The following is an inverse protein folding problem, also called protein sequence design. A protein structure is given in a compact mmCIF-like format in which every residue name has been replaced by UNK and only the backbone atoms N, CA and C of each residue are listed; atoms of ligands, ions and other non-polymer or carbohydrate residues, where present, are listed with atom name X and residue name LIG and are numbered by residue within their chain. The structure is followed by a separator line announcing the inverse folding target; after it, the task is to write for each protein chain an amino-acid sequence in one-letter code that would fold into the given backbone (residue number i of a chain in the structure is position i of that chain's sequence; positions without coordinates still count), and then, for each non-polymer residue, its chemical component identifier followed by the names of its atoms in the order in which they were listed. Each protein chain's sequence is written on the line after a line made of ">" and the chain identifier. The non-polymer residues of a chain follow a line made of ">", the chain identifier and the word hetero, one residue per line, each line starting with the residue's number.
data_IF_103410020255
#
_entry.id   IF_103410020255
#
_cell.length_a   1.000
_cell.length_b   1.000
_cell.length_c   1.000
_cell.angle_alpha   90.00
_cell.angle_beta   90.00
_cell.angle_gamma   90.00
#
_symmetry.space_group_name_H-M   'P 1'
#
loop_
_entity.id
_entity.type
_entity.pdbx_description
1 polymer ?
#
# COMPACT_ATOMS: atom_id res chain seq x y z
N UNK A 1 24.36 37.51 -24.43
CA UNK A 1 23.56 38.54 -23.52
C UNK A 1 23.67 39.90 -24.81
N UNK A 2 22.82 39.96 -25.43
CA UNK A 2 22.42 41.30 -25.70
C UNK A 2 22.66 42.80 -24.90
N UNK A 3 24.17 43.38 -25.33
CA UNK A 3 24.62 44.17 -24.05
C UNK A 3 23.21 45.51 -24.28
N UNK A 4 22.88 46.35 -23.43
CA UNK A 4 22.18 47.38 -23.03
C UNK A 4 22.59 48.35 -24.00
N UNK A 5 21.79 48.94 -25.01
CA UNK A 5 22.62 50.12 -25.76
C UNK A 5 22.33 51.45 -25.25
N UNK A 6 23.40 51.71 -24.62
CA UNK A 6 23.23 53.23 -24.29
C UNK A 6 23.21 54.01 -25.27
N UNK A 7 22.05 55.30 -24.70
CA UNK A 7 21.78 55.89 -25.19
C UNK A 7 22.32 57.32 -25.39
N UNK A 8 22.53 58.50 -26.16
CA UNK A 8 23.26 59.79 -25.77
C UNK A 8 22.13 60.22 -24.87
N UNK A 9 22.46 60.93 -23.78
CA UNK A 9 21.77 61.98 -22.93
C UNK A 9 20.89 62.67 -23.48
N UNK A 10 19.84 63.75 -23.25
CA UNK A 10 19.51 64.84 -24.28
C UNK A 10 20.25 65.87 -23.53
N UNK A 11 21.32 65.75 -22.31
CA UNK A 11 22.07 67.25 -22.15
C UNK A 11 23.53 66.74 -22.81
N UNK A 12 23.28 66.04 -23.65
CA UNK A 12 24.96 65.93 -24.97
C UNK A 12 24.52 66.70 -26.61
N UNK A 13 22.87 66.95 -26.51
CA UNK A 13 22.56 68.11 -27.50
C UNK A 13 22.70 69.54 -27.14
N UNK A 14 23.18 70.26 -28.31
CA UNK A 14 22.84 71.52 -27.98
C UNK A 14 21.84 72.17 -27.66
N UNK A 15 22.22 73.01 -26.26
CA UNK A 15 21.16 73.77 -25.94
C UNK A 15 20.52 75.13 -26.34
N UNK A 16 21.43 75.34 -27.24
CA UNK A 16 21.44 76.48 -27.87
C UNK A 16 21.89 77.04 -29.11
N UNK A 17 20.83 76.69 -30.44
CA UNK A 17 20.74 76.30 -32.02
C UNK A 17 20.95 77.61 -32.23
N UNK A 18 21.33 78.40 -32.12
CA UNK A 18 21.23 79.40 -32.29
C UNK A 18 22.91 80.48 -32.88
N UNK A 19 23.81 79.69 -32.46
CA UNK A 19 25.17 79.99 -32.34
C UNK A 19 25.87 78.43 -33.33
N UNK A 20 24.89 77.47 -34.03
CA UNK A 20 25.31 76.93 -34.85
C UNK A 20 25.25 76.95 -36.11
N UNK A 21 26.33 77.34 -36.88
CA UNK A 21 26.43 77.25 -38.85
C UNK A 21 25.33 76.17 -38.96
N UNK A 22 24.93 76.57 -39.96
CA UNK A 22 23.60 75.84 -41.36
C UNK A 22 23.97 74.41 -40.97
N UNK A 23 25.16 73.94 -41.78
CA UNK A 23 25.55 72.47 -41.97
C UNK A 23 25.78 71.57 -40.36
N UNK A 24 26.21 72.68 -39.14
CA UNK A 24 26.31 71.87 -38.31
C UNK A 24 24.62 72.04 -37.52
N UNK A 25 24.07 72.65 -38.05
CA UNK A 25 22.58 72.11 -37.01
C UNK A 25 21.64 71.31 -38.00
N UNK A 26 22.21 71.27 -39.07
CA UNK A 26 21.62 70.05 -40.02
C UNK A 26 21.98 68.85 -40.09
N UNK A 27 22.92 68.73 -39.17
CA UNK A 27 23.69 67.61 -38.68
C UNK A 27 23.82 67.15 -37.59
N UNK A 28 23.09 67.79 -36.27
CA UNK A 28 22.76 68.04 -35.51
C UNK A 28 21.17 67.21 -35.17
N UNK A 29 20.35 67.72 -35.95
CA UNK A 29 19.08 67.94 -36.36
C UNK A 29 18.74 65.87 -36.75
N UNK A 30 19.68 65.59 -37.84
CA UNK A 30 19.72 64.24 -38.18
C UNK A 30 20.15 63.11 -37.03
N UNK A 31 21.12 63.71 -36.51
CA UNK A 31 21.50 62.58 -35.49
C UNK A 31 20.68 62.16 -34.12
N UNK A 32 19.75 64.05 -33.90
CA UNK A 32 18.91 63.81 -33.18
C UNK A 32 17.75 62.93 -33.69
N UNK A 33 17.12 63.01 -34.89
CA UNK A 33 16.03 62.16 -35.42
C UNK A 33 16.80 60.87 -35.49
N UNK A 34 18.18 60.09 -35.54
CA UNK A 34 18.47 58.67 -35.51
C UNK A 34 18.14 58.38 -34.32
N UNK A 35 18.71 58.74 -33.51
CA UNK A 35 18.52 58.64 -32.26
C UNK A 35 17.60 58.36 -31.25
N UNK A 36 16.45 59.53 -31.77
CA UNK A 36 15.06 59.24 -31.11
C UNK A 36 13.97 58.11 -31.79
N UNK A 37 14.17 57.77 -32.98
CA UNK A 37 13.85 56.47 -34.24
C UNK A 37 14.32 55.23 -33.23
N UNK A 38 15.49 55.68 -32.88
CA UNK A 38 16.17 54.01 -32.31
C UNK A 38 15.67 53.64 -31.05
N UNK A 39 15.56 54.67 -30.12
CA UNK A 39 14.75 55.04 -28.65
C UNK A 39 13.31 54.78 -28.69
N UNK A 40 12.81 54.86 -29.69
CA UNK A 40 11.05 54.75 -29.97
C UNK A 40 11.20 52.95 -30.52
N UNK A 41 11.81 52.74 -31.08
CA UNK A 41 11.75 51.42 -31.84
C UNK A 41 12.27 50.10 -30.01
N UNK A 42 13.29 50.90 -29.58
CA UNK A 42 13.70 49.72 -28.47
C UNK A 42 12.44 49.93 -27.16
N UNK A 43 11.36 51.15 -27.38
CA UNK A 43 10.63 51.03 -25.89
C UNK A 43 9.56 50.30 -26.54
N UNK A 44 9.47 49.94 -28.12
CA UNK A 44 8.11 49.26 -28.74
C UNK A 44 8.80 47.70 -28.08
N UNK A 45 9.79 47.42 -28.72
CA UNK A 45 10.71 46.12 -28.09
C UNK A 45 10.27 45.39 -26.78
N UNK A 46 10.96 46.58 -25.70
CA UNK A 46 10.77 46.80 -24.45
C UNK A 46 9.05 46.15 -23.72
N UNK A 47 8.06 47.53 -24.35
CA UNK A 47 6.96 47.15 -24.18
C UNK A 47 6.54 45.58 -23.95
N UNK A 48 6.30 45.15 -25.68
CA UNK A 48 6.43 44.20 -26.16
C UNK A 48 6.70 42.64 -25.35
N UNK A 49 8.13 43.08 -24.87
CA UNK A 49 8.75 41.79 -24.17
C UNK A 49 8.43 42.31 -22.53
N UNK A 50 7.80 43.22 -22.23
CA UNK A 50 6.75 43.20 -21.05
C UNK A 50 5.39 42.40 -20.65
N UNK A 51 4.59 42.72 -22.05
CA UNK A 51 3.56 42.31 -21.95
C UNK A 51 3.85 40.88 -22.01
N UNK A 52 4.39 39.79 -23.10
CA UNK A 52 4.60 38.68 -23.33
C UNK A 52 5.13 38.30 -21.98
N UNK A 53 5.90 38.52 -21.37
CA UNK A 53 6.60 38.74 -20.02
C UNK A 53 5.31 38.11 -18.61
N UNK A 54 4.71 39.06 -18.60
CA UNK A 54 3.28 39.13 -17.79
C UNK A 54 2.15 38.40 -17.96
N UNK A 55 2.35 37.81 -19.70
CA UNK A 55 0.81 36.89 -20.28
C UNK A 55 1.84 35.36 -19.70
N UNK A 56 3.02 34.94 -20.00
CA UNK A 56 3.71 33.66 -19.39
C UNK A 56 3.90 33.50 -17.97
N UNK A 57 3.64 34.74 -17.56
CA UNK A 57 3.94 35.04 -15.89
C UNK A 57 2.65 34.49 -15.23
N UNK A 58 1.24 35.08 -16.06
CA UNK A 58 -0.44 34.92 -15.66
C UNK A 58 -0.36 33.37 -15.79
N UNK A 59 0.33 32.74 -17.15
CA UNK A 59 -0.18 31.23 -17.72
C UNK A 59 0.34 30.12 -16.34
N UNK A 60 1.80 30.63 -16.11
CA UNK A 60 2.78 30.38 -14.72
C UNK A 60 1.51 29.73 -13.53
N UNK A 61 1.22 30.79 -13.41
CA UNK A 61 0.39 31.33 -12.40
C UNK A 61 -1.13 30.16 -11.69
N UNK A 62 -1.79 30.63 -13.35
CA UNK A 62 -2.46 29.29 -13.24
C UNK A 62 -2.47 28.12 -13.65
N UNK A 63 -1.27 27.69 -14.11
CA UNK A 63 -1.10 26.32 -13.59
C UNK A 63 -0.39 25.61 -13.01
N UNK A 64 0.42 26.50 -11.95
CA UNK A 64 0.41 26.30 -10.84
C UNK A 64 -0.43 26.33 -9.30
N UNK A 65 -1.96 27.04 -9.99
CA UNK A 65 -2.72 26.69 -8.83
C UNK A 65 -3.69 25.12 -9.20
N UNK A 66 -3.33 25.35 -10.24
CA UNK A 66 -4.04 23.59 -10.99
C UNK A 66 -3.22 22.68 -10.65
N UNK A 67 -1.91 22.57 -10.36
CA UNK A 67 -1.19 21.22 -10.32
C UNK A 67 -0.90 21.45 -9.08
N UNK A 68 -0.91 22.27 -7.93
CA UNK A 68 -1.53 22.26 -6.45
C UNK A 68 -2.75 21.81 -5.96
N UNK A 69 -3.89 22.46 -6.90
CA UNK A 69 -4.82 21.53 -6.46
C UNK A 69 -5.48 20.38 -6.54
N UNK A 70 -4.47 19.16 -7.97
CA UNK A 70 -4.42 18.38 -8.36
C UNK A 70 -3.83 17.27 -7.16
N UNK A 71 -2.01 17.96 -6.59
CA UNK A 71 -1.44 17.32 -5.92
C UNK A 71 -2.43 17.04 -4.29
N UNK A 72 -2.88 18.02 -3.82
CA UNK A 72 -4.09 18.55 -3.00
C UNK A 72 -5.01 16.97 -3.14
N UNK A 73 -5.58 16.75 -4.24
CA UNK A 73 -6.26 15.82 -4.64
C UNK A 73 -5.61 14.15 -4.33
N UNK A 74 -4.51 14.25 -5.03
CA UNK A 74 -3.90 12.81 -4.86
C UNK A 74 -3.25 12.84 -3.59
N UNK A 75 -3.18 13.72 -2.39
CA UNK A 75 -2.49 13.35 -1.42
C UNK A 75 -3.72 12.79 -0.45
N UNK A 76 -5.11 13.62 -0.48
CA UNK A 76 -6.16 13.05 0.26
C UNK A 76 -6.55 11.32 -0.20
N UNK A 77 -6.32 11.31 -1.81
CA UNK A 77 -7.05 9.65 -2.25
C UNK A 77 -5.33 8.61 -1.59
N UNK A 78 -4.75 9.73 -1.43
CA UNK A 78 -3.21 8.70 -0.62
C UNK A 78 -3.80 8.02 0.26
N UNK A 79 -4.14 8.87 1.46
CA UNK A 79 -4.41 9.14 3.14
C UNK A 79 -5.67 7.71 2.74
N UNK A 80 -6.73 8.38 2.23
CA UNK A 80 -8.05 7.19 2.49
C UNK A 80 -7.47 5.80 1.79
N UNK A 81 -6.57 5.31 1.27
CA UNK A 81 -6.03 4.20 0.02
C UNK A 81 -5.31 3.86 1.57
N UNK A 82 -4.27 4.64 2.10
CA UNK A 82 -3.42 3.50 3.64
C UNK A 82 -4.52 3.44 4.57
N UNK A 83 -5.56 4.18 4.30
CA UNK A 83 -6.62 3.74 5.90
C UNK A 83 -7.39 2.44 5.11
N UNK A 84 -7.38 2.47 4.39
CA UNK A 84 -8.78 1.16 3.35
C UNK A 84 -7.42 0.06 3.86
N UNK A 85 -6.08 0.41 3.72
CA UNK A 85 -5.15 -0.95 3.37
C UNK A 85 -5.05 -1.39 4.86
N UNK A 86 -5.07 -0.30 6.14
CA UNK A 86 -4.91 -0.63 7.18
C UNK A 86 -5.62 -1.63 7.60
N UNK A 87 -6.94 -1.20 7.51
CA UNK A 87 -8.42 -1.88 7.30
C UNK A 87 -8.65 -2.78 6.99
N UNK A 88 -7.89 -3.20 6.12
CA UNK A 88 -7.78 -5.01 4.87
C UNK A 88 -6.77 -5.39 5.70
N UNK A 89 -5.52 -5.07 6.00
CA UNK A 89 -4.66 -5.90 7.11
C UNK A 89 -5.34 -6.03 8.34
N UNK A 90 -6.06 -5.06 9.12
CA UNK A 90 -6.46 -5.99 10.12
C UNK A 90 -7.60 -6.88 10.23
N UNK A 91 -8.36 -7.09 8.76
CA UNK A 91 -9.50 -7.90 8.74
C UNK A 91 -8.89 -9.23 7.80
N UNK A 92 -7.67 -8.98 7.44
CA UNK A 92 -6.99 -10.40 6.95
C UNK A 92 -6.34 -11.15 8.46
N UNK A 93 -6.03 -10.54 9.26
CA UNK A 93 -5.71 -11.09 10.60
C UNK A 93 -6.53 -11.65 11.22
N UNK A 94 -8.01 -10.59 11.29
CA UNK A 94 -8.94 -11.24 11.96
C UNK A 94 -9.40 -12.34 11.31
N UNK A 95 -9.45 -12.96 10.10
CA UNK A 95 -9.94 -14.41 8.96
C UNK A 95 -8.79 -15.32 9.43
N UNK A 96 -7.71 -14.89 9.31
CA UNK A 96 -6.77 -15.97 9.83
C UNK A 96 -6.53 -15.94 11.25
N UNK A 97 -7.09 -15.30 12.39
CA UNK A 97 -7.27 -15.89 13.44
C UNK A 97 -8.65 -16.88 13.26
N UNK A 98 -9.61 -16.46 12.76
CA UNK A 98 -11.18 -16.99 12.93
C UNK A 98 -10.59 -18.68 12.31
N UNK A 99 -10.06 -18.74 11.31
CA UNK A 99 -9.53 -19.69 10.12
C UNK A 99 -8.79 -20.26 11.18
N UNK A 100 -7.62 -20.40 11.71
CA UNK A 100 -6.92 -21.10 12.90
C UNK A 100 -7.82 -21.61 13.96
N UNK A 101 -8.69 -20.99 14.64
CA UNK A 101 -9.23 -21.34 15.44
C UNK A 101 -10.90 -22.50 14.97
N UNK A 102 -11.04 -22.24 13.55
CA UNK A 102 -11.88 -23.02 12.46
C UNK A 102 -11.17 -24.66 12.76
N UNK A 103 -9.73 -24.73 12.57
CA UNK A 103 -8.72 -25.55 12.15
C UNK A 103 -8.92 -26.22 13.12
N UNK A 104 -8.40 -25.92 14.31
CA UNK A 104 -8.43 -26.68 15.84
C UNK A 104 -9.93 -27.04 16.12
N UNK A 105 -10.93 -26.30 15.49
CA UNK A 105 -12.51 -27.56 16.09
C UNK A 105 -12.52 -28.48 15.51
N UNK A 106 -12.08 -28.08 14.16
CA UNK A 106 -12.38 -30.02 12.82
C UNK A 106 -11.23 -30.87 13.31
N UNK A 107 -10.28 -30.44 14.00
CA UNK A 107 -9.51 -31.32 14.34
C UNK A 107 -9.81 -31.88 15.44
N UNK A 108 -10.37 -31.16 16.63
CA UNK A 108 -10.98 -31.56 17.90
C UNK A 108 -11.98 -32.30 18.07
N UNK A 109 -12.98 -31.87 16.68
CA UNK A 109 -14.05 -32.92 16.23
C UNK A 109 -14.03 -34.34 15.62
N UNK A 110 -12.73 -34.28 14.90
CA UNK A 110 -12.18 -35.18 13.62
C UNK A 110 -11.69 -36.03 14.96
N UNK A 111 -11.04 -35.56 15.67
CA UNK A 111 -10.62 -36.66 16.82
C UNK A 111 -11.35 -37.48 17.84
N UNK A 112 -12.73 -36.73 18.25
CA UNK A 112 -13.39 -37.04 18.85
C UNK A 112 -14.56 -38.17 18.28
N UNK A 113 -14.34 -38.03 17.02
CA UNK A 113 -15.34 -38.68 15.73
C UNK A 113 -14.66 -40.27 15.79
N UNK A 114 -13.15 -39.74 15.60
CA UNK A 114 -11.97 -41.60 16.03
C UNK A 114 -12.46 -42.31 16.99
N UNK A 115 -12.28 -41.44 18.06
CA UNK A 115 -11.92 -41.61 19.11
C UNK A 115 -13.93 -42.55 19.16
N UNK A 116 -15.09 -42.25 19.18
CA UNK A 116 -16.34 -42.50 18.95
C UNK A 116 -16.15 -44.24 18.12
N UNK A 117 -15.89 -43.53 17.19
CA UNK A 117 -16.00 -44.68 16.41
C UNK A 117 -15.40 -46.17 16.35
N UNK A 118 -13.64 -46.07 17.49
CA UNK A 118 -13.29 -46.72 17.88
C UNK A 118 -13.80 -47.48 18.83
N UNK A 119 -14.74 -46.78 19.73
CA UNK A 119 -14.93 -47.07 20.66
C UNK A 119 -16.49 -48.24 20.35
N UNK A 120 -17.15 -47.72 19.24
CA UNK A 120 -18.17 -48.75 18.78
C UNK A 120 -17.92 -49.82 17.86
N UNK A 121 -16.59 -49.67 16.95
CA UNK A 121 -16.10 -51.05 16.69
C UNK A 121 -15.31 -51.97 18.09
N UNK A 122 -14.78 -51.45 18.63
CA UNK A 122 -14.67 -52.61 20.24
C UNK A 122 -16.01 -53.09 20.88
N UNK A 123 -17.20 -52.20 20.53
CA UNK A 123 -18.53 -52.55 21.62
C UNK A 123 -18.96 -53.99 20.09
N UNK A 124 -19.00 -53.26 18.81
CA UNK A 124 -19.13 -54.47 17.86
C UNK A 124 -18.42 -55.85 18.07
N UNK A 125 -17.23 -55.76 17.81
CA UNK A 125 -16.04 -56.63 18.16
C UNK A 125 -16.68 -57.61 19.13
N UNK A 126 -17.03 -57.31 20.70
CA UNK A 126 -17.25 -58.04 21.79
C UNK A 126 -18.85 -58.52 21.36
N UNK A 127 -19.15 -58.10 20.73
CA UNK A 127 -20.68 -58.31 20.00
C UNK A 127 -20.82 -59.79 19.88
N UNK A 128 -20.16 -59.18 18.15
CA UNK A 128 -19.74 -61.02 17.82
C UNK A 128 -19.15 -61.58 18.23
N UNK A 129 -18.37 -61.99 19.37
CA UNK A 129 -17.51 -62.91 20.10
C UNK A 129 -18.33 -63.60 20.67
N UNK A 130 -19.91 -62.88 21.37
CA UNK A 130 -20.62 -63.22 22.65
C UNK A 130 -21.69 -63.84 21.46
N UNK A 131 -21.76 -63.51 19.93
CA UNK A 131 -22.86 -63.88 19.43
C UNK A 131 -22.51 -65.63 18.73
N UNK A 132 -21.12 -65.22 18.95
CA UNK A 132 -20.96 -66.60 17.87
C UNK A 132 -20.50 -67.89 18.47
N UNK A 133 -20.21 -67.50 20.07
CA UNK A 133 -20.37 -68.38 20.88
C UNK A 133 -21.54 -69.23 20.91
N UNK A 134 -21.48 -70.41 20.96
CA UNK A 134 -22.59 -71.02 21.33
C UNK A 134 -23.27 -72.27 22.44
N UNK A 135 -22.45 -71.89 23.60
CA UNK A 135 -22.68 -72.44 24.42
C UNK A 135 -23.42 -71.86 25.83
N UNK A 136 -24.64 -72.64 26.10
CA UNK A 136 -26.02 -72.29 26.94
C UNK A 136 -25.31 -72.21 28.27
N UNK A 137 -24.22 -72.82 28.74
CA UNK A 137 -23.75 -72.74 30.04
C UNK A 137 -23.06 -71.51 30.80
N UNK A 138 -22.90 -70.47 29.21
CA UNK A 138 -22.07 -68.77 29.71
C UNK A 138 -22.90 -67.29 29.30
N UNK A 139 -24.37 -67.81 29.41
CA UNK A 139 -25.26 -66.51 29.52
C UNK A 139 -24.70 -66.08 30.20
N UNK A 140 -24.24 -66.22 31.63
CA UNK A 140 -24.24 -65.28 32.17
C UNK A 140 -22.72 -64.19 32.03
N UNK A 141 -22.14 -64.76 32.12
CA UNK A 141 -20.41 -64.43 31.38
C UNK A 141 -20.41 -63.63 30.46
N UNK A 142 -21.49 -63.83 28.85
CA UNK A 142 -22.17 -63.14 28.52
C UNK A 142 -22.56 -62.48 28.47
N UNK A 143 -23.84 -62.04 29.42
CA UNK A 143 -24.34 -60.83 29.55
C UNK A 143 -23.35 -59.97 30.42
N UNK A 144 -22.43 -60.21 31.37
CA UNK A 144 -21.87 -59.14 31.83
C UNK A 144 -20.82 -58.61 31.11
N UNK A 145 -20.05 -59.70 30.30
CA UNK A 145 -18.84 -58.99 28.80
C UNK A 145 -20.23 -58.02 28.14
N UNK A 146 -20.76 -58.31 27.89
CA UNK A 146 -21.85 -57.27 26.65
C UNK A 146 -22.24 -56.13 27.88
N UNK A 147 -22.70 -56.13 28.96
CA UNK A 147 -23.18 -55.13 30.05
C UNK A 147 -21.45 -54.05 30.29
N UNK A 148 -20.70 -54.89 30.86
CA UNK A 148 -19.46 -54.17 31.30
C UNK A 148 -18.63 -53.24 29.94
N UNK A 149 -18.94 -53.41 28.27
CA UNK A 149 -18.73 -53.41 27.17
C UNK A 149 -19.79 -51.94 26.65
N UNK A 150 -20.42 -52.18 26.83
CA UNK A 150 -21.86 -51.23 27.14
C UNK A 150 -21.93 -50.14 27.73
N UNK A 151 -21.62 -50.42 29.43
CA UNK A 151 -21.45 -49.45 30.24
C UNK A 151 -19.90 -48.77 29.71
N UNK A 152 -18.92 -49.45 29.22
CA UNK A 152 -17.54 -48.67 28.83
C UNK A 152 -18.39 -47.39 27.68
N UNK A 153 -18.60 -48.10 26.89
CA UNK A 153 -19.23 -47.56 26.00
C UNK A 153 -20.15 -45.81 26.35
N UNK A 154 -20.53 -46.14 27.56
CA UNK A 154 -21.81 -44.68 28.01
C UNK A 154 -21.26 -44.02 28.44
N UNK A 155 -20.33 -44.71 29.71
CA UNK A 155 -19.42 -44.10 31.12
C UNK A 155 -17.82 -43.77 30.68
N UNK A 156 -17.37 -44.35 29.33
CA UNK A 156 -16.23 -43.72 28.94
C UNK A 156 -15.43 -42.25 28.53
N UNK A 157 -15.41 -41.11 29.28
CA UNK A 157 -15.17 -40.00 28.51
C UNK A 157 -14.39 -40.09 27.74
N UNK A 158 -14.85 -39.26 26.46
CA UNK A 158 -13.94 -39.46 25.18
C UNK A 158 -12.89 -39.11 24.82
N UNK A 159 -12.60 -38.10 26.36
CA UNK A 159 -11.10 -37.29 26.18
C UNK A 159 -9.85 -38.50 26.37
N UNK A 160 -10.23 -39.81 27.46
CA UNK A 160 -9.85 -41.01 27.46
C UNK A 160 -8.70 -41.31 26.43
N UNK A 161 -9.49 -40.95 25.18
CA UNK A 161 -8.86 -42.04 23.80
C UNK A 161 -8.49 -40.79 22.92
N UNK A 162 -8.42 -39.38 23.22
CA UNK A 162 -7.92 -38.36 22.17
C UNK A 162 -6.71 -38.84 22.37
N UNK A 163 -5.55 -38.49 20.65
CA UNK A 163 -4.68 -38.92 21.00
C UNK A 163 -3.92 -37.03 21.77
N UNK A 164 -3.26 -37.44 22.43
CA UNK A 164 -2.51 -36.23 23.18
C UNK A 164 -2.17 -35.52 21.95
N UNK A 165 -2.68 -33.97 22.01
CA UNK A 165 -1.87 -32.98 20.47
C UNK A 165 -0.66 -33.56 20.54
N UNK A 166 -0.33 -33.91 19.51
CA UNK A 166 0.56 -33.45 19.03
C UNK A 166 1.01 -32.14 19.17
N UNK A 167 2.07 -31.86 19.85
CA UNK A 167 2.71 -30.02 19.61
C UNK A 167 3.39 -30.39 18.58
N UNK A 168 2.15 -29.70 17.28
CA UNK A 168 2.99 -29.23 16.28
C UNK A 168 3.93 -28.62 16.42
N UNK A 169 5.01 -29.65 15.86
CA UNK A 169 6.52 -28.86 15.64
C UNK A 169 5.95 -27.31 14.71
N UNK A 170 6.88 -26.13 15.71
CA UNK A 170 6.45 -24.90 15.10
C UNK A 170 6.93 -25.45 13.15
N UNK A 171 6.42 -25.29 12.43
CA UNK A 171 6.27 -25.39 11.14
C UNK A 171 7.77 -24.30 10.93
N UNK A 172 9.21 -25.19 10.67
CA UNK A 172 10.32 -24.75 10.31
C UNK A 172 10.13 -23.20 9.84
N UNK A 173 11.00 -22.25 10.89
CA UNK A 173 10.78 -21.03 9.57
C UNK A 173 10.97 -21.04 8.19
N UNK A 174 9.48 -20.94 8.01
CA UNK A 174 10.08 -20.82 6.09
C UNK A 174 10.32 -19.69 5.42
N UNK A 175 12.48 -19.86 5.65
CA UNK A 175 13.18 -18.66 5.01
C UNK A 175 12.51 -17.93 3.67
N UNK A 176 11.62 -18.74 3.05
CA UNK A 176 11.42 -17.82 1.78
C UNK A 176 9.96 -17.26 2.04
N UNK A 177 9.12 -16.83 3.19
CA UNK A 177 8.23 -16.22 3.31
C UNK A 177 8.17 -14.89 3.85
N UNK A 178 7.99 -13.96 3.04
CA UNK A 178 8.30 -12.42 3.48
C UNK A 178 6.97 -11.85 4.37
N UNK A 179 7.44 -12.17 6.01
CA UNK A 179 6.78 -11.34 6.91
C UNK A 179 7.27 -10.06 7.10
N UNK A 180 6.04 -9.06 7.77
CA UNK A 180 6.66 -7.93 8.19
C UNK A 180 8.01 -7.57 9.10
N UNK A 181 8.19 -8.82 9.75
CA UNK A 181 9.38 -8.81 10.70
C UNK A 181 10.75 -9.59 10.04
N UNK A 182 10.67 -9.90 8.61
CA UNK A 182 11.85 -10.59 7.73
C UNK A 182 11.78 -10.07 6.05
N UNK A 183 11.30 -8.62 5.99
CA UNK A 183 11.24 -8.26 4.52
C UNK A 183 12.38 -7.38 4.98
N UNK A 184 13.20 -7.20 3.76
CA UNK A 184 14.73 -7.16 3.37
C UNK A 184 15.70 -7.73 4.03
N UNK A 185 15.83 -8.65 4.85
CA UNK A 185 16.79 -9.65 4.76
C UNK A 185 17.65 -10.29 3.56
N UNK A 186 17.00 -10.69 2.80
CA UNK A 186 17.56 -10.78 1.42
C UNK A 186 18.82 -9.83 0.94
N UNK A 187 18.41 -8.65 1.52
CA UNK A 187 19.38 -7.51 0.88
C UNK A 187 20.41 -7.05 1.76
N UNK A 188 20.88 -7.93 2.77
CA UNK A 188 21.58 -7.54 3.81
C UNK A 188 22.70 -8.72 3.78
N UNK A 189 22.42 -10.10 3.32
CA UNK A 189 22.84 -11.08 3.14
C UNK A 189 23.91 -11.05 2.05
N UNK A 190 23.44 -10.36 0.39
CA UNK A 190 24.37 -10.17 -0.31
C UNK A 190 25.37 -9.37 -0.36
N UNK A 191 25.79 -9.38 0.20
CA UNK A 191 27.70 -8.67 0.61
C UNK A 191 28.50 -9.47 1.35
#
# INVERSE_FOLDING_TARGET
>A
MAGYKDYRSVSEFPSRVQKLDREELESQYFDLRREYKSLTISRGQLVRRQTEAKEKLHTLHVNLQQTSSILEQVQRERQQLQEALRYNTDKKLQLQERGSALERQVDSLTAQLNATTQLVREFEAVYEEVSEDKGILSLASRFTRLFNAAKRLLTTDVQAFMPKPLLRERPEDDWTSENPSNINRSILDDK
#
